data_IF_978281386954
#
_entry.id   IF_978281386954
#
_cell.length_a   1.000
_cell.length_b   1.000
_cell.length_c   1.000
_cell.angle_alpha   90.00
_cell.angle_beta   90.00
_cell.angle_gamma   90.00
#
_symmetry.space_group_name_H-M   'P 1'
#
loop_
_entity.id
_entity.type
_entity.pdbx_description
1 polymer ?
#
# COMPACT_ATOMS: atom_id res chain seq x y z
N UNK A 1 0.13 -10.51 -10.27
CA UNK A 1 0.34 -9.09 -10.36
C UNK A 1 1.28 -8.86 -8.95
N UNK A 2 2.04 -7.34 -9.36
CA UNK A 2 2.56 -6.77 -8.22
C UNK A 2 1.98 -5.54 -7.93
N UNK A 3 0.92 -5.71 -6.81
CA UNK A 3 0.24 -5.09 -6.07
C UNK A 3 0.58 -4.01 -5.18
N UNK A 4 0.64 -2.47 -4.92
CA UNK A 4 1.11 -1.61 -3.76
C UNK A 4 -0.04 -1.81 -3.01
N UNK A 5 0.12 -1.73 -1.97
CA UNK A 5 -1.25 -0.71 -0.84
C UNK A 5 -0.99 0.41 -0.40
N UNK A 6 -2.44 0.88 -0.27
CA UNK A 6 -2.35 2.27 0.59
C UNK A 6 -2.88 2.15 2.04
N UNK A 7 -2.58 2.82 2.77
CA UNK A 7 -2.85 2.25 4.24
C UNK A 7 -4.50 1.78 4.63
N UNK A 8 -5.21 2.93 4.38
CA UNK A 8 -6.55 2.15 5.02
C UNK A 8 -7.43 0.78 3.96
N UNK A 9 -7.56 0.74 2.99
CA UNK A 9 -7.36 -0.87 2.30
C UNK A 9 -6.88 -1.97 2.82
N UNK A 10 -5.11 -1.28 3.49
CA UNK A 10 -4.29 -3.03 3.98
C UNK A 10 -5.02 -2.95 5.58
N UNK A 11 -5.67 -1.56 6.19
CA UNK A 11 -6.14 -2.44 7.38
C UNK A 11 -7.29 -2.77 7.07
N UNK A 12 -8.20 -2.53 6.56
CA UNK A 12 -9.79 -3.41 5.95
C UNK A 12 -9.08 -4.60 6.00
N UNK A 13 -8.41 -5.08 5.04
CA UNK A 13 -8.03 -6.29 4.62
C UNK A 13 -7.22 -6.88 5.59
N UNK A 14 -6.28 -6.57 6.56
CA UNK A 14 -6.17 -7.16 7.97
C UNK A 14 -7.47 -8.06 9.03
N UNK A 15 -8.01 -6.75 9.24
CA UNK A 15 -9.33 -6.67 10.00
C UNK A 15 -10.51 -6.99 9.57
N UNK A 16 -10.71 -7.80 8.13
CA UNK A 16 -12.02 -8.12 7.54
C UNK A 16 -13.07 -7.27 7.66
N UNK A 17 -12.63 -5.82 7.01
CA UNK A 17 -13.40 -4.26 7.15
C UNK A 17 -14.58 -4.52 5.96
N UNK A 18 -16.32 -4.51 6.02
CA UNK A 18 -16.48 -4.71 4.41
C UNK A 18 -16.48 -3.20 3.88
N UNK A 19 -15.70 -2.41 4.45
CA UNK A 19 -15.37 -1.26 3.43
C UNK A 19 -14.30 -1.42 2.13
N UNK A 20 -13.52 -2.26 2.52
CA UNK A 20 -12.38 -2.74 1.02
C UNK A 20 -13.88 -3.35 0.11
N UNK A 21 -13.21 -3.04 -0.94
CA UNK A 21 -14.13 -3.49 -2.11
C UNK A 21 -13.94 -4.83 -2.45
N UNK A 22 -14.81 -5.31 -2.97
CA UNK A 22 -14.81 -7.09 -3.37
C UNK A 22 -13.44 -7.36 -4.77
N UNK A 23 -13.11 -6.16 -5.33
CA UNK A 23 -12.33 -6.49 -6.17
C UNK A 23 -11.10 -6.07 -5.61
N UNK A 24 -10.29 -5.29 -4.36
CA UNK A 24 -9.21 -4.82 -4.07
C UNK A 24 -9.35 -5.99 -2.75
N UNK A 25 -10.10 -6.84 -2.02
CA UNK A 25 -9.78 -7.69 -1.54
C UNK A 25 -9.39 -9.33 -2.13
N UNK A 26 -10.33 -9.50 -3.35
CA UNK A 26 -9.96 -10.29 -4.32
C UNK A 26 -8.29 -9.96 -4.83
N UNK A 27 -8.08 -9.26 -5.15
CA UNK A 27 -6.47 -8.99 -5.45
C UNK A 27 -5.39 -9.04 -4.47
N UNK A 28 -5.84 -8.27 -3.29
CA UNK A 28 -5.09 -8.84 -2.22
C UNK A 28 -4.83 -10.09 -1.30
N UNK A 29 -6.03 -10.94 -1.78
CA UNK A 29 -5.97 -12.10 -0.73
C UNK A 29 -5.43 -13.43 -2.15
N UNK A 30 -5.05 -12.70 -3.36
CA UNK A 30 -4.75 -14.00 -4.48
C UNK A 30 -3.14 -14.30 -4.44
N UNK A 31 -3.19 -15.48 -3.65
CA UNK A 31 -1.45 -16.02 -3.62
C UNK A 31 -0.07 -15.68 -4.93
N UNK A 32 -0.96 -15.65 -5.67
CA UNK A 32 -0.10 -15.92 -7.22
C UNK A 32 0.39 -13.78 -7.48
N UNK A 33 -0.45 -12.68 -6.57
CA UNK A 33 0.03 -11.63 -6.46
C UNK A 33 1.42 -11.44 -5.50
N UNK A 34 2.42 -10.71 -5.87
CA UNK A 34 3.10 -9.70 -4.79
C UNK A 34 2.59 -8.80 -3.82
N UNK A 35 2.44 -8.80 -3.06
CA UNK A 35 2.38 -7.73 -2.40
C UNK A 35 3.00 -6.51 -1.68
N UNK A 36 3.14 -5.65 -1.89
CA UNK A 36 4.23 -4.52 -1.89
C UNK A 36 3.54 -3.78 -0.46
N UNK A 37 4.09 -3.66 0.46
CA UNK A 37 3.35 -2.48 1.80
C UNK A 37 4.46 -1.68 1.92
N UNK A 38 3.84 -0.15 1.44
CA UNK A 38 5.06 0.70 1.89
C UNK A 38 5.45 0.80 3.24
N UNK A 39 7.01 1.26 3.50
CA UNK A 39 7.05 1.69 4.76
C UNK A 39 6.09 2.34 5.64
N UNK A 40 5.96 3.74 4.68
CA UNK A 40 5.27 4.68 5.28
C UNK A 40 3.67 4.16 5.69
N UNK A 41 3.17 3.45 5.41
CA UNK A 41 1.85 2.41 5.49
C UNK A 41 1.64 1.88 6.90
N UNK A 42 2.95 1.33 7.18
CA UNK A 42 3.34 0.72 8.85
C UNK A 42 3.38 2.00 10.07
N UNK A 43 4.20 2.69 9.27
CA UNK A 43 4.40 4.18 10.27
C UNK A 43 2.87 4.72 10.20
N UNK A 44 1.55 4.98 9.17
CA UNK A 44 0.35 5.39 9.58
C UNK A 44 -0.11 4.41 10.26
N UNK A 45 -0.26 2.96 10.31
CA UNK A 45 -0.26 1.94 11.07
C UNK A 45 -0.30 2.50 12.54
N UNK A 46 0.97 2.55 12.97
CA UNK A 46 1.51 2.97 13.93
C UNK A 46 0.91 4.33 14.65
N UNK A 47 1.03 5.22 13.79
CA UNK A 47 0.18 6.42 14.37
C UNK A 47 -1.14 6.32 14.40
N UNK A 48 -2.19 5.67 13.47
CA UNK A 48 -3.52 5.64 13.91
C UNK A 48 -3.49 4.95 14.84
N UNK A 49 -3.01 3.78 15.28
CA UNK A 49 -3.66 3.03 16.30
C UNK A 49 -3.14 3.36 17.82
N UNK A 50 -2.23 4.37 17.97
CA UNK A 50 -1.97 5.16 18.59
C UNK A 50 -2.45 6.42 19.03
N UNK A 51 -3.10 6.68 18.10
CA UNK A 51 -4.23 7.92 18.11
C UNK A 51 -5.97 6.99 18.34
N UNK A 52 -6.04 5.87 18.37
CA UNK A 52 -7.43 5.16 19.24
C UNK A 52 -7.93 5.27 17.49
N UNK A 53 -7.37 5.22 16.42
CA UNK A 53 -8.60 5.83 15.28
C UNK A 53 -8.87 4.07 14.49
N UNK A 54 -7.66 2.93 14.56
CA UNK A 54 -7.56 2.19 14.23
C UNK A 54 -7.58 0.58 14.93
N UNK A 55 -8.14 -0.40 15.38
CA UNK A 55 -8.24 -1.47 15.83
C UNK A 55 -6.77 -2.17 15.60
N UNK A 56 -5.82 -1.82 14.90
CA UNK A 56 -5.28 -2.90 14.36
C UNK A 56 -3.63 -2.64 14.84
N UNK A 57 -2.70 -3.06 15.78
CA UNK A 57 -1.54 -2.21 15.82
C UNK A 57 -0.27 -2.83 14.92
N UNK A 58 0.90 -1.93 15.07
CA UNK A 58 2.01 -1.47 14.33
C UNK A 58 2.20 -3.06 14.46
N UNK A 59 2.29 -3.87 15.77
CA UNK A 59 2.84 -5.63 15.63
C UNK A 59 1.92 -6.15 15.09
N UNK A 60 0.83 -6.16 14.91
CA UNK A 60 0.06 -7.25 14.61
C UNK A 60 0.02 -7.32 13.22
N UNK A 61 -0.32 -6.11 12.56
CA UNK A 61 0.28 -5.24 11.23
C UNK A 61 1.95 -6.38 10.58
N UNK A 62 2.44 -6.00 11.64
CA UNK A 62 4.26 -6.43 11.23
C UNK A 62 4.09 -8.12 11.46
N UNK A 63 3.63 -8.85 11.86
CA UNK A 63 3.43 -10.10 12.34
C UNK A 63 3.08 -11.09 11.05
N UNK A 64 1.70 -10.18 10.20
CA UNK A 64 1.05 -10.18 9.32
C UNK A 64 1.80 -10.55 7.95
N UNK A 65 2.45 -9.57 7.88
CA UNK A 65 3.35 -9.00 6.61
C UNK A 65 5.15 -10.43 7.00
N UNK A 66 5.52 -10.71 7.91
CA UNK A 66 6.22 -11.65 7.94
C UNK A 66 6.01 -12.58 7.91
N UNK A 67 4.46 -13.05 8.00
CA UNK A 67 4.08 -14.62 7.95
C UNK A 67 3.47 -14.79 7.14
N UNK A 68 3.62 -14.03 5.63
CA UNK A 68 3.26 -14.34 4.17
C UNK A 68 4.42 -14.15 3.76
N UNK A 69 4.83 -14.95 2.48
CA UNK A 69 5.99 -15.19 1.43
C UNK A 69 6.00 -14.23 0.59
N UNK A 70 4.02 -13.95 -0.05
CA UNK A 70 4.00 -13.17 -1.00
C UNK A 70 4.27 -12.12 -0.52
N UNK A 71 4.02 -11.30 0.64
CA UNK A 71 4.56 -9.67 0.88
C UNK A 71 5.59 -9.42 1.41
N UNK A 72 6.30 -8.20 0.85
CA UNK A 72 7.73 -7.72 1.38
C UNK A 72 6.80 -6.62 1.49
N UNK A 73 7.94 -5.62 2.40
CA UNK A 73 7.89 -4.21 2.85
C UNK A 73 9.14 -3.61 1.93
N UNK A 74 8.01 -2.32 0.91
CA UNK A 74 9.58 -1.34 0.57
C UNK A 74 9.70 -0.60 1.32
N UNK A 75 10.96 0.18 1.37
CA UNK A 75 11.69 1.33 2.38
C UNK A 75 11.14 2.37 1.89
N UNK A 76 10.78 3.04 2.24
CA UNK A 76 11.47 4.38 2.03
C UNK A 76 12.52 5.03 2.08
N UNK A 77 13.46 4.54 0.26
CA UNK A 77 14.77 4.71 0.33
C UNK A 77 14.64 6.35 -0.85
N UNK A 78 15.89 6.59 -1.05
CA UNK A 78 16.16 7.73 -2.06
C UNK A 78 15.93 7.42 -3.40
N UNK A 79 15.38 6.29 -4.05
CA UNK A 79 15.01 5.91 -5.03
C UNK A 79 13.93 6.11 -4.86
N UNK A 80 13.12 5.86 -4.22
CA UNK A 80 11.42 6.38 -4.17
C UNK A 80 11.02 7.40 -3.58
N UNK A 81 11.90 8.55 -3.29
CA UNK A 81 12.05 9.88 -2.69
C UNK A 81 12.24 10.73 -4.28
N UNK A 82 13.36 9.54 -4.84
CA UNK A 82 13.18 10.79 -5.99
C UNK A 82 12.22 10.74 -7.58
N UNK A 83 11.40 9.52 -7.32
CA UNK A 83 10.43 9.16 -8.18
C UNK A 83 8.85 9.40 -7.80
N UNK A 84 8.95 10.15 -6.35
CA UNK A 84 7.85 10.42 -5.84
C UNK A 84 7.14 11.73 -6.39
N UNK A 85 5.84 11.74 -6.56
CA UNK A 85 5.05 13.10 -7.71
C UNK A 85 4.95 14.07 -6.52
N UNK A 86 5.34 15.02 -6.51
CA UNK A 86 5.15 16.05 -5.61
C UNK A 86 4.05 17.48 -6.00
N UNK A 87 3.24 16.48 -6.73
CA UNK A 87 2.35 17.19 -6.94
C UNK A 87 0.76 16.85 -6.35
N UNK A 88 1.46 15.65 -5.48
CA UNK A 88 0.50 14.96 -4.61
C UNK A 88 0.98 15.22 -3.10
N UNK A 89 -0.24 15.37 -1.92
CA UNK A 89 0.01 15.48 -0.88
C UNK A 89 1.56 14.06 -0.17
N UNK A 90 1.91 14.72 1.02
CA UNK A 90 3.59 13.97 0.69
C UNK A 90 3.60 12.53 1.07
N UNK A 91 1.98 11.91 1.38
CA UNK A 91 1.67 10.53 1.87
C UNK A 91 1.64 9.95 0.72
N UNK A 92 0.57 10.42 -0.34
CA UNK A 92 0.32 10.01 -1.09
C UNK A 92 1.28 10.13 -2.01
N UNK A 93 2.37 11.18 -2.17
CA UNK A 93 3.20 11.10 -3.22
C UNK A 93 4.36 9.53 -2.72
N UNK A 94 4.52 9.71 -1.63
CA UNK A 94 5.59 7.97 -1.48
C UNK A 94 4.97 7.03 -1.68
N UNK A 95 3.44 7.28 -1.25
CA UNK A 95 2.81 5.91 -1.81
C UNK A 95 2.52 5.87 -3.51
N UNK A 96 2.26 6.80 -4.21
CA UNK A 96 2.88 6.15 -5.65
C UNK A 96 4.15 6.31 -6.28
N UNK A 97 4.96 6.80 -5.17
CA UNK A 97 6.54 6.89 -5.94
C UNK A 97 6.61 4.96 -5.33
N UNK A 98 6.31 5.11 -4.20
CA UNK A 98 6.82 3.50 -4.36
C UNK A 98 6.13 2.44 -5.02
N UNK A 99 5.03 2.28 -5.77
CA UNK A 99 4.68 1.91 -6.96
C UNK A 99 5.68 2.25 -8.15
N UNK A 100 5.51 3.68 -8.74
CA UNK A 100 6.37 3.63 -9.97
C UNK A 100 7.92 2.73 -9.39
N UNK A 101 8.54 3.02 -8.07
CA UNK A 101 9.86 2.35 -8.45
C UNK A 101 9.61 1.00 -8.09
N UNK A 102 8.95 0.32 -7.76
CA UNK A 102 8.41 -0.83 -8.00
C UNK A 102 8.24 -1.83 -8.99
N UNK A 103 7.62 -0.84 -9.65
CA UNK A 103 7.74 -1.02 -11.59
C UNK A 103 9.16 -0.87 -12.03
N UNK A 104 9.84 0.00 -12.49
CA UNK A 104 11.45 0.02 -12.29
C UNK A 104 11.71 -1.58 -11.77
N UNK A 105 12.01 -1.52 -10.25
CA UNK A 105 12.75 -3.10 -9.63
C UNK A 105 12.73 -4.26 -10.14
N UNK A 106 11.02 -4.20 -10.59
CA UNK A 106 10.39 -5.18 -11.44
C UNK A 106 10.55 -5.89 -12.35
N UNK A 107 10.88 -4.47 -13.43
CA UNK A 107 10.18 -4.43 -14.74
C UNK A 107 9.11 -4.48 -15.40
N UNK A 108 7.91 -4.29 -14.48
CA UNK A 108 6.65 -4.32 -14.84
C UNK A 108 5.72 -3.67 -13.74
N UNK A 109 4.86 -3.04 -14.66
CA UNK A 109 3.63 -2.57 -13.98
C UNK A 109 3.43 -2.89 -12.80
N UNK A 110 3.00 -1.91 -11.09
CA UNK A 110 2.50 -2.20 -10.28
C UNK A 110 1.07 -1.66 -10.01
N UNK A 111 0.22 -2.36 -9.93
CA UNK A 111 -0.75 -1.34 -9.22
C UNK A 111 -1.50 -0.90 -8.33
N UNK A 112 -1.71 0.29 -7.96
CA UNK A 112 -2.18 0.75 -6.36
C UNK A 112 -3.69 0.34 -6.22
N UNK A 113 -3.97 -0.45 -4.74
CA UNK A 113 -5.01 -0.50 -3.82
C UNK A 113 -5.36 0.81 -3.39
N UNK A 114 -5.88 1.87 -3.63
CA UNK A 114 -6.54 2.54 -3.07
C UNK A 114 -7.66 3.28 -3.24
N UNK A 115 -8.33 4.00 -2.03
CA UNK A 115 -9.88 4.79 -2.52
C UNK A 115 -9.43 6.06 -2.62
N UNK A 116 -8.21 6.62 -2.84
CA UNK A 116 -7.83 7.97 -2.54
C UNK A 116 -8.21 8.54 -3.89
N UNK A 117 -9.29 9.81 -3.94
CA UNK A 117 -9.52 10.07 -5.33
C UNK A 117 -8.45 11.32 -6.19
N UNK A 118 -7.51 11.78 -5.32
CA UNK A 118 -6.55 12.58 -5.77
C UNK A 118 -5.29 11.73 -6.23
N UNK A 119 -5.04 10.59 -5.87
CA UNK A 119 -4.19 9.85 -6.38
C UNK A 119 -4.83 8.80 -7.89
N UNK A 120 -6.03 8.21 -7.71
CA UNK A 120 -6.98 7.88 -9.21
C UNK A 120 -7.17 8.87 -10.03
N UNK A 121 -7.34 9.86 -9.56
CA UNK A 121 -7.33 11.70 -10.44
C UNK A 121 -5.77 11.84 -11.03
N UNK A 122 -4.84 11.63 -10.81
CA UNK A 122 -3.66 11.74 -11.64
C UNK A 122 -3.40 10.90 -12.27
N UNK A 123 -3.88 9.80 -12.90
CA UNK A 123 -3.88 8.79 -13.48
C UNK A 123 -1.81 8.14 -13.38
N UNK A 124 -0.90 8.62 -12.70
CA UNK A 124 -0.16 8.21 -12.51
C UNK A 124 0.44 6.52 -12.53
N UNK A 125 -0.75 5.94 -11.73
CA UNK A 125 -0.42 4.75 -11.62
C UNK A 125 -1.90 4.11 -11.99
N UNK A 126 -1.93 2.64 -12.50
CA UNK A 126 -3.18 2.28 -12.38
C UNK A 126 -3.37 1.67 -10.73
N UNK A 127 -5.07 1.55 -11.11
CA UNK A 127 -5.68 1.60 -9.51
C UNK A 127 -6.48 0.70 -9.47
N UNK A 128 -6.94 -0.05 -8.56
CA UNK A 128 -7.66 -1.29 -8.24
C UNK A 128 -8.78 -0.73 -6.91
N UNK A 129 -9.78 -1.11 -7.35
CA UNK A 129 -10.93 -0.71 -6.37
C UNK A 129 -12.63 -1.54 -6.75
#
# INVERSE_FOLDING_TARGET
>A
MHIVTDTHPWVWFLTANPRLSSTAKGALADPSNLIIVPSIVLMEIRYLYQHRRIPLSFEAALEQVESCSNILIAPLDISVVTVSPVSLDIHDAIIVGTALQAAEDFGRTASLVTIDGAITDSGLVPVIW
#
